data_IF_776804050064
#
_entry.id   IF_776804050064
#
_cell.length_a   1.000
_cell.length_b   1.000
_cell.length_c   1.000
_cell.angle_alpha   90.00
_cell.angle_beta   90.00
_cell.angle_gamma   90.00
#
_symmetry.space_group_name_H-M   'P 1'
#
loop_
_entity.id
_entity.type
_entity.pdbx_description
1 polymer ?
#
# COMPACT_ATOMS: atom_id res chain seq x y z
N UNK A 1 -24.79 5.51 -12.84
CA UNK A 1 -24.15 4.35 -11.83
C UNK A 1 -23.34 5.02 -11.40
N UNK A 2 -23.32 5.02 -9.41
CA UNK A 2 -22.39 5.14 -8.78
C UNK A 2 -21.01 4.96 -8.60
N UNK A 3 -20.33 5.68 -9.22
CA UNK A 3 -18.84 5.23 -8.84
C UNK A 3 -18.85 4.56 -7.79
N UNK A 4 -18.37 3.54 -7.46
CA UNK A 4 -18.10 2.77 -5.95
C UNK A 4 -16.61 3.40 -5.31
N UNK A 5 -16.62 4.61 -4.32
CA UNK A 5 -15.44 5.13 -4.01
C UNK A 5 -14.39 3.70 -3.85
N UNK A 6 -12.98 3.76 -4.15
CA UNK A 6 -12.36 2.93 -3.67
C UNK A 6 -11.75 3.39 -2.15
N UNK A 7 -11.78 2.19 -1.07
CA UNK A 7 -10.92 2.71 -0.19
C UNK A 7 -9.85 3.39 0.19
N UNK A 8 -9.38 4.52 1.13
CA UNK A 8 -8.04 4.95 1.42
C UNK A 8 -7.49 4.20 1.74
N UNK A 9 -6.02 4.22 1.68
CA UNK A 9 -5.07 3.51 2.61
C UNK A 9 -4.91 3.48 3.93
N UNK A 10 -5.25 4.49 4.68
CA UNK A 10 -5.58 4.33 5.87
C UNK A 10 -7.05 3.27 6.44
N UNK A 11 -7.91 3.28 5.64
CA UNK A 11 -9.27 2.22 5.75
C UNK A 11 -8.44 0.96 5.22
N UNK A 12 -7.92 1.00 4.13
CA UNK A 12 -7.30 -0.27 3.40
C UNK A 12 -6.52 -1.26 5.01
N UNK A 13 -5.23 -0.37 5.39
CA UNK A 13 -4.82 -0.60 6.77
C UNK A 13 -5.20 -0.87 7.69
N UNK A 14 -6.39 -0.68 8.20
CA UNK A 14 -7.28 -0.85 9.51
C UNK A 14 -8.02 -2.02 8.93
N UNK A 15 -8.61 -1.99 7.36
CA UNK A 15 -9.39 -3.53 7.47
C UNK A 15 -8.00 -4.65 7.61
N UNK A 16 -6.59 -4.65 6.98
CA UNK A 16 -5.74 -5.65 7.32
C UNK A 16 -5.38 -5.86 9.13
N UNK A 17 -5.24 -4.80 9.79
CA UNK A 17 -5.07 -4.87 11.10
C UNK A 17 -5.95 -5.61 11.69
N UNK A 18 -7.45 -5.59 11.19
CA UNK A 18 -8.52 -6.48 11.86
C UNK A 18 -8.56 -7.95 11.48
N UNK A 19 -7.87 -8.19 10.08
CA UNK A 19 -8.02 -9.76 9.53
C UNK A 19 -6.84 -10.31 10.31
N UNK A 20 -5.96 -9.29 10.68
CA UNK A 20 -4.47 -10.14 11.56
C UNK A 20 -4.98 -10.43 12.72
N UNK A 21 -5.88 -9.22 13.76
CA UNK A 21 -6.15 -9.78 14.61
C UNK A 21 -7.17 -11.05 14.83
N UNK A 22 -8.05 -10.97 13.87
CA UNK A 22 -8.95 -12.07 13.56
C UNK A 22 -8.43 -13.52 13.04
N UNK A 23 -7.13 -13.40 12.87
CA UNK A 23 -6.73 -14.62 12.50
C UNK A 23 -5.40 -15.14 13.44
N UNK A 24 -5.00 -13.73 14.13
CA UNK A 24 -3.97 -14.40 15.53
C UNK A 24 -5.30 -14.95 16.84
N UNK A 25 -6.25 -14.65 16.74
CA UNK A 25 -7.02 -14.91 17.82
C UNK A 25 -7.50 -16.44 17.93
N UNK A 26 -7.62 -17.09 17.25
CA UNK A 26 -7.64 -18.77 16.42
C UNK A 26 -9.01 -18.96 17.29
N UNK A 27 -10.06 -17.98 17.09
CA UNK A 27 -11.50 -18.92 17.28
C UNK A 27 -12.07 -18.54 16.00
N UNK A 28 -11.95 -18.44 14.71
CA UNK A 28 -12.03 -18.35 13.43
C UNK A 28 -11.86 -19.77 13.24
N UNK A 29 -12.92 -20.14 12.20
CA UNK A 29 -13.46 -21.91 11.35
C UNK A 29 -12.27 -21.69 10.56
N UNK A 30 -12.09 -23.05 10.07
CA UNK A 30 -11.30 -23.06 8.81
C UNK A 30 -11.30 -22.50 8.09
N UNK A 31 -12.85 -22.64 7.27
CA UNK A 31 -13.05 -22.01 6.76
C UNK A 31 -13.09 -20.06 6.27
N UNK A 32 -13.38 -19.53 7.54
CA UNK A 32 -13.27 -17.84 7.83
C UNK A 32 -11.69 -17.78 7.67
N UNK A 33 -10.97 -18.29 8.33
CA UNK A 33 -9.17 -18.51 7.95
C UNK A 33 -8.81 -18.51 6.98
N UNK A 34 -9.50 -19.17 5.92
CA UNK A 34 -9.16 -19.10 4.21
C UNK A 34 -9.43 -17.88 4.18
N UNK A 35 -10.60 -17.68 3.87
CA UNK A 35 -11.44 -16.24 3.66
C UNK A 35 -10.71 -15.08 4.15
N UNK A 36 -10.12 -14.80 5.26
CA UNK A 36 -9.82 -13.76 5.88
C UNK A 36 -7.73 -13.43 5.65
N UNK A 37 -7.18 -14.75 5.49
CA UNK A 37 -6.03 -15.01 4.70
C UNK A 37 -6.01 -14.31 3.57
N UNK A 38 -7.20 -14.59 2.26
CA UNK A 38 -7.27 -14.48 1.09
C UNK A 38 -7.03 -13.11 0.83
N UNK A 39 -8.58 -12.48 2.07
CA UNK A 39 -8.30 -10.85 1.67
C UNK A 39 -7.28 -10.08 2.26
N UNK A 40 -6.44 -10.39 2.84
CA UNK A 40 -5.34 -10.13 4.04
C UNK A 40 -4.30 -10.01 3.00
N UNK A 41 -4.65 -10.78 2.22
CA UNK A 41 -2.80 -11.02 0.85
C UNK A 41 -3.73 -10.00 -0.15
N UNK A 42 -4.73 -9.71 -0.19
CA UNK A 42 -5.48 -8.89 -1.22
C UNK A 42 -4.93 -6.79 -0.90
N UNK A 43 -5.22 -6.81 0.74
CA UNK A 43 -5.22 -5.50 1.54
C UNK A 43 -3.82 -5.50 1.32
N UNK A 44 -2.72 -6.56 1.74
CA UNK A 44 -1.45 -6.17 2.06
C UNK A 44 -1.02 -5.72 0.66
N UNK A 45 -1.57 -6.43 -0.60
CA UNK A 45 -0.62 -5.88 -2.28
C UNK A 45 -1.48 -4.23 -2.59
N UNK A 46 -2.57 -4.04 -1.74
CA UNK A 46 -3.06 -2.73 -2.09
C UNK A 46 -2.60 -1.69 -1.31
N UNK A 47 -2.14 -1.93 -0.38
CA UNK A 47 -0.88 -1.11 0.30
C UNK A 47 0.39 -1.04 0.16
N UNK A 48 1.16 -1.99 -0.13
CA UNK A 48 2.13 -2.05 -0.68
C UNK A 48 2.44 -1.72 -2.01
N UNK A 49 1.12 -1.63 -3.26
CA UNK A 49 1.75 -0.71 -4.22
C UNK A 49 0.99 0.73 -4.06
N UNK A 50 0.10 1.48 -3.36
CA UNK A 50 0.19 2.60 -2.82
C UNK A 50 1.43 2.82 -2.42
N UNK A 51 2.25 2.77 -1.32
CA UNK A 51 3.35 3.10 -1.00
C UNK A 51 4.53 3.14 -1.96
N UNK A 52 4.41 2.10 -3.08
CA UNK A 52 5.40 1.96 -3.84
C UNK A 52 5.10 3.07 -4.90
N UNK A 53 3.79 3.41 -5.01
CA UNK A 53 3.31 4.58 -6.24
C UNK A 53 3.45 5.73 -5.84
N UNK A 54 3.65 6.13 -4.38
CA UNK A 54 4.11 7.21 -3.48
C UNK A 54 5.46 6.92 -2.91
N UNK A 55 6.12 6.58 -3.26
CA UNK A 55 7.53 6.06 -3.21
C UNK A 55 8.14 6.43 -4.42
N UNK A 56 7.47 5.82 -5.65
CA UNK A 56 7.94 6.45 -7.18
C UNK A 56 7.67 7.62 -7.39
N UNK A 57 6.62 7.99 -7.08
CA UNK A 57 6.23 9.85 -7.32
C UNK A 57 7.42 10.82 -6.41
N UNK A 58 7.65 10.52 -4.98
CA UNK A 58 8.63 10.86 -4.41
C UNK A 58 9.95 10.77 -4.56
N UNK A 59 10.53 9.88 -5.53
CA UNK A 59 11.66 9.33 -6.43
C UNK A 59 11.95 10.26 -7.48
N UNK A 60 11.24 11.32 -7.94
CA UNK A 60 11.10 12.11 -9.16
C UNK A 60 11.37 13.60 -8.30
N UNK A 61 12.50 13.63 -8.35
CA UNK A 61 12.89 15.30 -7.72
C UNK A 61 12.74 16.21 -9.12
N UNK A 62 12.53 16.96 -9.18
CA UNK A 62 12.46 18.66 -10.36
C UNK A 62 13.92 18.97 -9.70
N UNK A 63 14.63 18.66 -10.50
CA UNK A 63 15.92 19.66 -10.46
C UNK A 63 16.29 20.86 -11.48
N UNK A 64 16.42 22.14 -10.77
CA UNK A 64 16.61 22.91 -12.29
C UNK A 64 18.46 22.71 -12.45
N UNK A 65 18.15 22.51 -13.74
CA UNK A 65 19.72 22.56 -15.00
C UNK A 65 19.54 23.64 -15.85
N UNK A 66 20.55 24.90 -15.60
CA UNK A 66 20.28 25.77 -16.39
C UNK A 66 19.33 26.30 -16.97
N UNK A 67 18.10 26.54 -16.43
CA UNK A 67 17.11 26.69 -16.18
C UNK A 67 15.96 25.95 -16.99
N UNK A 68 16.64 24.78 -16.93
CA UNK A 68 15.25 23.63 -17.57
C UNK A 68 14.92 22.87 -16.33
N UNK A 69 13.74 22.28 -16.38
CA UNK A 69 13.03 20.86 -15.26
C UNK A 69 14.08 19.97 -15.79
N UNK A 70 14.35 19.31 -15.32
CA UNK A 70 14.73 17.64 -15.63
C UNK A 70 14.42 16.90 -14.66
N UNK A 71 13.37 16.05 -14.53
CA UNK A 71 13.36 14.82 -13.88
C UNK A 71 13.88 13.82 -14.01
N UNK A 72 15.08 13.44 -12.46
CA UNK A 72 15.78 12.51 -12.00
C UNK A 72 15.30 11.67 -11.09
N UNK A 73 15.56 10.44 -11.32
CA UNK A 73 15.50 9.98 -9.72
C UNK A 73 15.75 10.09 -8.60
N UNK A 74 15.32 10.19 -7.25
CA UNK A 74 15.97 10.03 -6.00
C UNK A 74 17.17 8.97 -5.64
N UNK A 75 17.99 9.23 -5.72
CA UNK A 75 19.64 8.27 -4.84
C UNK A 75 18.85 9.07 -3.83
N UNK A 76 18.24 8.39 -2.71
CA UNK A 76 18.28 8.03 -1.12
C UNK A 76 19.32 7.54 -1.11
N UNK A 77 20.63 8.34 -0.49
CA UNK A 77 21.71 7.21 0.04
C UNK A 77 21.03 7.28 1.72
N UNK A 78 20.45 5.73 1.30
CA UNK A 78 19.67 4.93 2.49
C UNK A 78 19.18 3.54 2.38
N UNK A 79 19.55 2.96 1.24
CA UNK A 79 19.26 1.30 1.49
C UNK A 79 20.61 0.45 1.49
N UNK A 80 20.90 -0.02 2.58
CA UNK A 80 21.73 -1.24 2.83
C UNK A 80 20.87 -2.31 2.40
#
# INVERSE_FOLDING_TARGET
>A
MPRKKEASFEENLANLEMIVDKLESGEASLKDVIDNYTLGMELSKKCLAELQAVEDKMNVILREENGQVVEMPLELEGGQ
#
